data_IF_128460924196
#
_entry.id   IF_128460924196
#
_cell.length_a   1.000
_cell.length_b   1.000
_cell.length_c   1.000
_cell.angle_alpha   90.00
_cell.angle_beta   90.00
_cell.angle_gamma   90.00
#
_symmetry.space_group_name_H-M   'P 1'
#
loop_
_entity.id
_entity.type
_entity.pdbx_description
1 polymer ?
#
# COMPACT_ATOMS: atom_id res chain seq x y z
N UNK A 1 -9.06 -12.53 16.24
CA UNK A 1 -7.74 -12.58 15.49
C UNK A 1 -7.01 -10.75 15.03
N UNK A 2 -5.82 -11.16 15.13
CA UNK A 2 -5.21 -9.87 15.02
C UNK A 2 -4.81 -9.10 13.75
N UNK A 3 -5.31 -7.98 13.62
CA UNK A 3 -5.10 -7.36 11.84
C UNK A 3 -4.13 -6.13 12.25
N UNK A 4 -2.93 -5.80 11.68
CA UNK A 4 -2.58 -4.70 11.57
C UNK A 4 -2.61 -4.00 10.37
N UNK A 5 -2.74 -2.58 9.96
CA UNK A 5 -2.50 -1.56 9.09
C UNK A 5 -1.43 -0.89 8.54
N UNK A 6 -0.67 -1.16 7.99
CA UNK A 6 0.60 -0.89 7.51
C UNK A 6 0.82 0.06 6.19
N UNK A 7 1.69 1.09 6.37
CA UNK A 7 2.44 1.74 5.14
C UNK A 7 3.63 1.58 5.25
N UNK A 8 4.32 2.03 4.03
CA UNK A 8 5.75 2.29 4.09
C UNK A 8 6.25 3.76 3.21
N UNK A 9 7.02 4.23 3.97
CA UNK A 9 7.61 5.86 3.74
C UNK A 9 9.11 5.97 3.70
N UNK A 10 9.93 7.16 3.23
CA UNK A 10 10.82 7.42 2.74
C UNK A 10 10.84 8.93 3.01
N UNK A 11 11.82 9.39 3.30
CA UNK A 11 11.46 11.27 2.84
C UNK A 11 11.33 11.61 1.81
N UNK A 12 11.35 11.12 1.05
CA UNK A 12 10.70 11.54 -0.53
C UNK A 12 9.23 11.20 -0.72
N UNK A 13 8.78 10.35 0.00
CA UNK A 13 7.31 10.23 0.13
C UNK A 13 6.57 10.98 1.49
N UNK A 14 7.10 11.30 1.70
CA UNK A 14 6.59 11.14 3.72
C UNK A 14 5.77 12.42 3.75
N UNK A 15 5.14 13.60 2.51
CA UNK A 15 4.10 14.55 2.58
C UNK A 15 2.68 13.34 2.08
N UNK A 16 3.01 12.58 1.20
CA UNK A 16 1.86 11.78 0.82
C UNK A 16 1.46 11.21 1.99
N UNK A 17 2.29 10.09 2.98
CA UNK A 17 2.40 9.73 3.96
C UNK A 17 1.37 10.28 4.95
N UNK A 18 2.08 11.62 5.28
CA UNK A 18 1.14 12.29 5.96
C UNK A 18 0.14 12.92 5.38
N UNK A 19 -0.43 12.99 4.24
CA UNK A 19 -1.43 13.09 3.59
C UNK A 19 -2.75 12.03 4.05
N UNK A 20 -2.15 10.89 4.17
CA UNK A 20 -2.80 9.39 3.87
C UNK A 20 -3.38 9.70 5.60
N UNK A 21 -2.24 9.63 6.55
CA UNK A 21 -2.90 9.78 8.04
C UNK A 21 -3.37 10.56 8.48
N UNK A 22 -3.63 12.01 7.59
CA UNK A 22 -4.67 12.83 7.96
C UNK A 22 -5.75 12.66 7.62
N UNK A 23 -5.95 11.91 6.54
CA UNK A 23 -7.44 11.22 6.05
C UNK A 23 -7.89 10.15 6.85
N UNK A 24 -6.97 9.69 7.60
CA UNK A 24 -7.76 8.73 8.67
C UNK A 24 -7.78 9.18 10.29
N UNK A 25 -7.16 10.33 10.17
CA UNK A 25 -7.23 11.25 11.53
C UNK A 25 -8.76 12.10 11.43
N UNK A 26 -9.52 12.38 10.21
CA UNK A 26 -10.94 13.00 10.06
C UNK A 26 -11.65 11.79 9.83
N UNK A 27 -11.61 10.63 10.43
CA UNK A 27 -12.38 9.62 10.34
C UNK A 27 -12.46 9.35 11.73
N UNK A 28 -11.60 9.82 12.71
CA UNK A 28 -11.06 9.48 14.13
C UNK A 28 -10.34 7.83 14.18
N UNK A 29 -9.36 7.75 13.13
CA UNK A 29 -8.73 6.75 12.96
C UNK A 29 -7.17 6.86 12.48
N UNK A 30 -6.72 8.10 13.05
CA UNK A 30 -5.39 8.71 13.63
C UNK A 30 -4.59 7.71 13.69
N UNK A 31 -5.04 6.73 14.38
CA UNK A 31 -3.75 5.47 15.06
C UNK A 31 -4.15 4.52 14.55
N UNK A 32 -4.41 4.26 13.42
CA UNK A 32 -4.53 3.21 12.82
C UNK A 32 -4.00 2.49 12.45
N UNK A 33 -3.03 3.17 11.65
CA UNK A 33 -1.96 2.80 10.68
C UNK A 33 -0.61 2.41 10.84
N UNK A 34 -0.21 1.41 11.19
CA UNK A 34 1.27 1.25 11.40
C UNK A 34 2.19 1.94 10.24
N UNK A 35 3.54 2.99 10.47
CA UNK A 35 4.42 3.60 9.27
C UNK A 35 5.48 2.79 9.72
N UNK A 36 6.06 2.32 8.35
CA UNK A 36 7.73 1.96 8.34
C UNK A 36 7.97 3.12 7.71
N UNK A 37 8.96 3.44 7.86
CA UNK A 37 10.11 4.18 7.22
C UNK A 37 11.40 3.54 7.17
N UNK A 38 12.11 3.74 5.56
CA UNK A 38 13.04 3.20 5.35
C UNK A 38 14.45 3.69 5.60
N UNK A 39 14.00 5.51 5.73
CA UNK A 39 15.11 5.97 6.84
C UNK A 39 14.81 6.63 7.96
N UNK A 40 15.95 6.97 8.40
CA UNK A 40 16.04 7.75 9.74
C UNK A 40 15.43 9.52 9.72
N UNK A 41 15.54 9.99 8.47
CA UNK A 41 14.94 11.29 8.04
C UNK A 41 12.91 11.20 7.86
N UNK A 42 12.48 10.41 7.54
CA UNK A 42 11.17 9.75 7.24
C UNK A 42 11.06 9.83 8.81
N UNK A 43 11.22 8.79 9.69
CA UNK A 43 11.23 8.63 10.50
C UNK A 43 11.01 9.78 11.51
N UNK A 44 11.98 10.89 11.54
CA UNK A 44 12.31 12.08 12.29
C UNK A 44 10.76 13.08 12.03
N UNK A 45 10.35 12.87 10.25
CA UNK A 45 9.45 14.07 10.00
C UNK A 45 8.18 13.86 10.30
N UNK A 46 7.69 12.50 10.82
CA UNK A 46 6.66 12.03 11.54
C UNK A 46 6.29 12.33 13.12
N UNK A 47 7.49 13.25 12.84
CA UNK A 47 6.82 14.00 14.48
C UNK A 47 6.45 13.48 15.82
N UNK A 48 5.46 13.59 16.32
CA UNK A 48 5.04 12.68 17.71
C UNK A 48 3.71 11.84 16.78
N UNK A 49 3.48 11.31 15.65
CA UNK A 49 3.02 9.93 15.24
C UNK A 49 3.83 8.64 16.00
N UNK A 50 2.35 8.57 17.00
CA UNK A 50 3.11 7.67 17.80
C UNK A 50 3.14 6.03 17.17
N UNK A 51 2.66 5.39 16.11
CA UNK A 51 3.03 4.27 15.38
C UNK A 51 3.56 4.30 13.96
N UNK A 52 5.03 4.43 14.74
CA UNK A 52 5.94 4.86 13.36
C UNK A 52 7.21 3.95 13.95
N UNK A 53 7.75 3.44 12.47
CA UNK A 53 8.85 1.94 12.81
C UNK A 53 9.94 2.27 12.19
N UNK A 54 11.10 2.37 12.84
CA UNK A 54 12.27 2.48 11.41
C UNK A 54 12.24 1.25 11.03
N UNK A 55 12.28 0.62 9.50
CA UNK A 55 12.74 -0.21 8.60
C UNK A 55 14.05 -0.87 8.93
N UNK A 56 14.94 -1.99 9.36
CA UNK A 56 15.89 -2.77 9.31
C UNK A 56 16.22 -2.99 7.34
N UNK A 57 16.80 -1.80 7.25
CA UNK A 57 16.96 -1.96 5.85
C UNK A 57 18.38 -1.86 5.48
N UNK A 58 19.20 -2.50 4.64
CA UNK A 58 20.82 -3.02 4.33
C UNK A 58 20.86 -1.54 3.91
N UNK A 59 21.87 -0.36 4.29
CA UNK A 59 22.83 0.93 4.11
C UNK A 59 22.51 1.48 2.52
N UNK A 60 23.31 0.31 1.55
CA UNK A 60 22.98 0.28 0.02
C UNK A 60 21.47 0.08 -0.66
N UNK A 61 20.39 -0.05 0.42
CA UNK A 61 19.20 -0.14 0.04
C UNK A 61 18.24 0.91 0.32
N UNK A 62 18.91 2.29 1.23
CA UNK A 62 18.11 2.94 1.76
C UNK A 62 18.39 3.94 0.92
N UNK A 63 16.84 4.31 0.35
CA UNK A 63 16.82 5.46 -0.88
C UNK A 63 15.99 6.70 -0.02
N UNK A 64 16.91 7.80 0.41
CA UNK A 64 15.69 8.89 1.08
C UNK A 64 15.00 9.43 0.14
N UNK A 65 15.53 10.08 -1.09
CA UNK A 65 14.85 10.70 -2.02
C UNK A 65 13.74 10.48 -2.91
N UNK A 66 13.09 11.13 -3.61
CA UNK A 66 11.86 10.76 -4.23
C UNK A 66 12.26 9.92 -5.26
N UNK A 67 11.87 8.92 -5.90
CA UNK A 67 12.13 8.44 -7.04
C UNK A 67 11.47 8.01 -7.70
N UNK A 68 11.33 8.80 -9.10
CA UNK A 68 10.04 8.75 -10.04
C UNK A 68 10.00 7.21 -10.82
N UNK A 69 8.60 6.66 -11.10
CA UNK A 69 8.25 5.65 -11.26
C UNK A 69 8.79 4.66 -12.17
N UNK A 70 9.76 3.56 -11.83
CA UNK A 70 11.01 2.99 -12.68
C UNK A 70 12.01 3.37 -13.60
N UNK A 71 12.46 4.53 -12.61
CA UNK A 71 13.70 5.17 -12.22
C UNK A 71 14.42 5.10 -11.41
N UNK A 72 16.07 5.43 -12.14
CA UNK A 72 16.84 5.26 -10.83
C UNK A 72 16.54 4.53 -9.74
N UNK A 73 16.97 4.71 -8.33
CA UNK A 73 16.85 3.26 -7.58
C UNK A 73 15.30 3.30 -6.93
N UNK A 74 14.10 3.09 -7.92
CA UNK A 74 12.70 2.96 -7.31
C UNK A 74 12.61 1.38 -7.28
N UNK A 75 13.26 0.62 -7.76
CA UNK A 75 12.90 -0.79 -7.47
C UNK A 75 13.40 -1.14 -6.17
N UNK A 76 14.66 -0.56 -5.09
CA UNK A 76 14.91 -0.98 -3.72
C UNK A 76 14.33 0.25 -3.31
N UNK A 77 13.54 0.82 -3.28
CA UNK A 77 12.19 1.80 -2.28
C UNK A 77 10.91 0.37 -2.54
N UNK A 78 10.35 0.20 -3.43
CA UNK A 78 8.87 -0.93 -3.50
C UNK A 78 9.65 -1.97 -3.04
N UNK A 79 10.99 -2.55 -3.91
CA UNK A 79 11.12 -3.87 -2.71
C UNK A 79 11.20 -3.94 -0.81
N UNK A 80 11.44 -2.51 -0.59
CA UNK A 80 11.24 -2.44 1.04
C UNK A 80 9.63 -2.82 1.64
N UNK A 81 8.85 -2.79 0.64
CA UNK A 81 7.42 -3.53 0.73
C UNK A 81 7.08 -4.65 0.91
N UNK A 82 8.13 -5.37 0.55
CA UNK A 82 8.12 -7.01 0.55
C UNK A 82 8.72 -6.97 2.23
N UNK A 83 9.61 -6.63 2.30
CA UNK A 83 10.24 -6.29 4.25
C UNK A 83 9.27 -5.81 5.30
N UNK A 84 8.38 -4.82 4.45
CA UNK A 84 7.60 -4.15 5.78
C UNK A 84 6.35 -5.54 5.63
N UNK A 85 5.63 -5.90 4.53
CA UNK A 85 4.54 -6.68 4.96
C UNK A 85 5.36 -8.18 5.71
N UNK A 86 6.07 -8.68 5.32
CA UNK A 86 7.03 -10.06 5.57
C UNK A 86 6.79 -10.04 7.15
N UNK A 87 7.32 -8.76 8.16
CA UNK A 87 7.69 -8.76 9.60
C UNK A 87 6.28 -8.44 9.71
N UNK A 88 5.49 -7.79 9.20
CA UNK A 88 3.95 -8.45 9.63
C UNK A 88 3.12 -8.79 9.48
N UNK A 89 3.88 -10.09 8.55
CA UNK A 89 2.65 -11.34 8.46
C UNK A 89 3.42 -12.68 9.50
N UNK A 90 4.87 -12.10 10.42
CA UNK A 90 5.26 -13.21 11.12
C UNK A 90 4.52 -12.96 12.50
N UNK A 91 3.76 -11.71 12.81
CA UNK A 91 3.43 -11.23 14.07
C UNK A 91 1.21 -11.42 13.99
N UNK A 92 0.73 -11.04 12.82
CA UNK A 92 -0.35 -10.96 12.93
C UNK A 92 -1.37 -12.02 11.96
N UNK A 93 -2.35 -11.66 12.01
CA UNK A 93 -3.06 -12.97 11.43
C UNK A 93 -3.76 -12.38 9.99
N UNK A 94 -3.84 -11.19 10.09
CA UNK A 94 -3.93 -10.11 8.92
C UNK A 94 -3.31 -8.76 8.79
N UNK A 95 -2.69 -8.99 7.61
CA UNK A 95 -2.14 -7.21 7.12
C UNK A 95 -2.85 -6.54 6.31
N UNK A 96 -3.37 -5.79 6.43
CA UNK A 96 -3.68 -4.86 5.56
C UNK A 96 -2.58 -3.43 4.90
N UNK A 97 -1.88 -3.60 3.81
CA UNK A 97 -0.89 -2.89 3.21
C UNK A 97 -1.33 -1.60 2.41
N UNK A 98 -0.91 -0.72 2.31
CA UNK A 98 -1.49 0.37 1.59
C UNK A 98 0.05 1.16 1.28
N UNK A 99 -0.75 1.50 -0.09
CA UNK A 99 0.74 2.94 -0.30
C UNK A 99 0.64 3.92 0.17
N UNK A 100 1.52 5.00 0.69
CA UNK A 100 1.46 6.30 1.08
C UNK A 100 0.24 7.57 0.41
N UNK A 101 0.52 6.97 -0.90
CA UNK A 101 -0.67 7.94 -1.88
C UNK A 101 -2.59 7.92 -1.95
N UNK A 102 -2.71 7.10 -0.57
CA UNK A 102 -4.17 6.87 -0.39
C UNK A 102 -4.67 7.84 0.41
N UNK A 103 -5.96 8.11 0.11
CA UNK A 103 -7.07 9.19 0.99
C UNK A 103 -8.20 8.87 1.55
N UNK A 104 -8.42 7.95 2.29
CA UNK A 104 -9.47 7.52 3.17
C UNK A 104 -10.71 8.27 3.30
N UNK A 105 -12.12 8.10 2.72
CA UNK A 105 -13.39 8.63 2.71
C UNK A 105 -14.02 7.98 3.68
N UNK A 106 -14.64 7.15 4.06
CA UNK A 106 -14.83 6.23 5.19
C UNK A 106 -14.18 4.76 5.78
N UNK A 107 -14.37 4.74 6.80
CA UNK A 107 -13.85 3.74 7.52
C UNK A 107 -14.55 2.17 7.26
N UNK A 108 -15.84 2.17 6.50
CA UNK A 108 -16.36 0.87 6.04
C UNK A 108 -15.69 0.43 5.32
N UNK A 109 -14.29 0.54 4.87
CA UNK A 109 -13.37 -0.12 4.20
C UNK A 109 -12.99 -1.91 5.23
N UNK A 110 -12.70 -1.26 6.61
CA UNK A 110 -12.52 -2.15 7.76
C UNK A 110 -13.72 -3.03 7.98
N UNK A 111 -14.65 -3.08 8.04
CA UNK A 111 -15.75 -4.26 7.74
C UNK A 111 -15.69 -4.80 6.66
N UNK A 112 -15.68 -4.31 5.21
CA UNK A 112 -16.03 -5.03 4.28
C UNK A 112 -14.63 -5.52 4.14
N UNK A 113 -13.30 -5.25 3.93
CA UNK A 113 -12.35 -5.94 4.53
C UNK A 113 -12.58 -7.49 5.32
N UNK A 114 -12.80 -6.98 6.20
CA UNK A 114 -12.75 -8.35 7.22
C UNK A 114 -14.04 -9.32 6.67
N UNK A 115 -14.95 -8.76 6.24
CA UNK A 115 -16.01 -10.04 5.90
C UNK A 115 -15.42 -10.82 4.50
N UNK A 116 -14.91 -9.85 3.54
CA UNK A 116 -14.52 -10.34 2.52
C UNK A 116 -13.32 -11.91 2.53
N UNK A 117 -12.73 -11.24 3.76
CA UNK A 117 -11.47 -12.20 4.08
C UNK A 117 -12.25 -13.37 5.04
N UNK A 118 -13.11 -13.70 5.74
CA UNK A 118 -14.20 -14.81 6.06
C UNK A 118 -14.04 -16.17 5.70
N UNK A 119 -13.54 -16.08 4.01
CA UNK A 119 -13.19 -17.08 3.43
C UNK A 119 -12.09 -17.57 4.06
N UNK A 120 -11.71 -19.14 4.77
CA UNK A 120 -10.42 -19.36 5.48
C UNK A 120 -9.64 -19.42 4.16
N UNK A 121 -10.12 -19.75 2.87
CA UNK A 121 -9.39 -20.34 1.30
C UNK A 121 -8.94 -18.85 1.04
N UNK A 122 -9.32 -17.29 0.95
CA UNK A 122 -8.73 -16.37 0.07
C UNK A 122 -7.22 -16.11 1.22
N UNK A 123 -6.15 -16.16 0.18
CA UNK A 123 -5.07 -16.07 0.95
C UNK A 123 -4.59 -14.40 0.99
N UNK A 124 -5.61 -13.25 -0.07
CA UNK A 124 -5.55 -11.98 -0.30
C UNK A 124 -6.47 -11.32 -1.33
N UNK A 125 -6.71 -10.92 -0.52
CA UNK A 125 -8.11 -9.70 -1.11
C UNK A 125 -6.81 -8.35 -1.92
N UNK A 126 -7.27 -8.05 -2.99
CA UNK A 126 -6.10 -7.15 -3.83
C UNK A 126 -6.88 -5.81 -5.15
N UNK A 127 -6.15 -4.82 -4.92
CA UNK A 127 -7.08 -3.57 -5.67
C UNK A 127 -6.87 -4.29 -6.83
N UNK A 128 -7.80 -3.76 -7.95
CA UNK A 128 -7.39 -3.92 -9.65
C UNK A 128 -7.21 -3.12 -10.26
N UNK A 129 -6.31 -3.55 -11.00
CA UNK A 129 -5.61 -2.09 -11.83
C UNK A 129 -5.67 -1.93 -13.09
N UNK A 130 -7.47 -2.11 -13.34
CA UNK A 130 -7.70 -2.06 -14.46
C UNK A 130 -9.05 -0.82 -14.92
N UNK A 131 -10.06 -0.75 -15.52
CA UNK A 131 -10.99 0.21 -15.39
C UNK A 131 -12.31 -0.66 -15.17
N UNK A 132 -12.46 -1.79 -15.48
CA UNK A 132 -13.69 -2.38 -14.63
C UNK A 132 -13.15 -3.70 -14.05
N UNK A 133 -14.26 -4.36 -13.17
CA UNK A 133 -14.09 -5.34 -12.16
C UNK A 133 -13.77 -6.91 -12.75
N UNK A 134 -14.31 -7.21 -14.14
CA UNK A 134 -13.90 -7.94 -15.39
C UNK A 134 -12.70 -8.62 -15.60
N UNK A 135 -11.81 -7.37 -15.76
CA UNK A 135 -10.33 -7.63 -16.26
C UNK A 135 -9.41 -7.80 -15.00
N UNK A 136 -8.96 -9.15 -14.78
CA UNK A 136 -7.82 -9.56 -14.13
C UNK A 136 -6.54 -9.42 -14.22
N UNK A 137 -6.36 -8.87 -15.75
CA UNK A 137 -4.74 -9.35 -16.19
C UNK A 137 -3.81 -8.71 -15.32
N UNK A 138 -4.35 -7.12 -14.70
CA UNK A 138 -2.97 -6.71 -13.75
C UNK A 138 -4.37 -6.30 -12.50
N UNK A 139 -3.35 -6.77 -11.18
CA UNK A 139 -3.83 -5.99 -9.80
C UNK A 139 -2.84 -5.03 -9.22
N UNK A 140 -3.16 -4.45 -8.48
CA UNK A 140 -2.29 -2.99 -7.89
C UNK A 140 -2.14 -3.43 -6.39
N UNK A 141 -0.69 -3.33 -5.99
CA UNK A 141 -0.09 -3.70 -4.96
C UNK A 141 0.09 -2.63 -4.42
N UNK A 142 -0.22 -1.48 -4.01
CA UNK A 142 -0.82 -0.11 -3.48
C UNK A 142 -2.07 -0.90 -2.54
N UNK A 143 -2.77 -1.16 -2.29
CA UNK A 143 -3.84 -1.55 -1.83
C UNK A 143 -3.58 -3.67 -1.71
N UNK A 144 -3.58 -3.93 -0.49
CA UNK A 144 -3.68 -5.37 -0.20
C UNK A 144 -3.84 -5.69 0.98
N UNK A 145 -5.01 -6.63 1.08
CA UNK A 145 -5.19 -7.51 2.16
C UNK A 145 -4.93 -8.71 2.56
N UNK A 146 -3.85 -9.13 3.35
CA UNK A 146 -3.49 -10.34 3.32
C UNK A 146 -3.34 -10.87 4.36
N UNK A 147 -4.10 -12.56 4.17
CA UNK A 147 -3.87 -13.29 5.24
C UNK A 147 -2.72 -14.23 5.70
N UNK A 148 -2.06 -14.03 7.05
CA UNK A 148 -1.03 -14.98 7.83
C UNK A 148 -1.27 -16.50 7.60
N UNK A 149 -0.53 -17.12 6.41
CA UNK A 149 -0.29 -18.40 6.54
C UNK A 149 1.67 -18.64 6.02
N UNK A 150 1.53 -19.78 5.60
CA UNK A 150 2.50 -20.12 4.78
C UNK A 150 2.81 -19.63 3.46
N UNK A 151 1.54 -20.01 2.44
CA UNK A 151 2.16 -19.44 1.69
C UNK A 151 2.38 -17.80 1.37
N UNK A 152 1.39 -17.10 1.94
CA UNK A 152 1.84 -15.94 1.88
C UNK A 152 3.14 -15.52 2.68
N UNK A 153 3.67 -16.37 3.75
CA UNK A 153 5.09 -15.74 4.25
C UNK A 153 5.66 -16.23 3.02
N UNK A 154 5.87 -17.54 2.68
CA UNK A 154 6.84 -17.47 1.59
C UNK A 154 6.31 -16.87 0.11
N UNK A 155 5.56 -16.16 -0.14
CA UNK A 155 5.51 -15.18 -1.41
C UNK A 155 5.85 -14.22 -1.04
N UNK A 156 5.97 -13.18 0.21
CA UNK A 156 6.45 -11.94 1.11
C UNK A 156 7.70 -12.16 1.15
N UNK A 157 8.22 -13.35 1.51
CA UNK A 157 9.72 -13.42 2.36
C UNK A 157 10.65 -12.20 1.36
N UNK A 158 11.16 -11.74 2.01
CA UNK A 158 12.50 -11.07 0.54
C UNK A 158 13.59 -11.71 0.39
N UNK A 159 13.75 -12.97 1.06
CA UNK A 159 14.67 -13.83 1.08
C UNK A 159 14.93 -14.46 -0.66
N UNK A 160 13.21 -14.72 -0.86
CA UNK A 160 12.92 -15.19 -2.01
C UNK A 160 12.78 -14.58 -3.26
N UNK A 161 12.47 -12.99 -3.49
CA UNK A 161 12.60 -12.37 -4.26
C UNK A 161 14.26 -11.75 -4.65
N UNK A 162 14.73 -11.26 -5.54
CA UNK A 162 15.60 -11.18 -6.12
C UNK A 162 15.52 -8.98 -6.66
N UNK A 163 16.11 -8.39 -5.90
CA UNK A 163 15.84 -7.52 -5.98
C UNK A 163 16.07 -7.03 -7.45
N UNK A 164 17.51 -7.59 -8.14
CA UNK A 164 17.80 -7.22 -9.76
C UNK A 164 16.88 -8.12 -10.70
N UNK A 165 15.99 -8.37 -10.30
CA UNK A 165 14.74 -9.17 -10.94
C UNK A 165 13.58 -8.50 -10.77
N UNK A 166 13.58 -7.68 -10.06
CA UNK A 166 12.07 -6.95 -10.10
C UNK A 166 12.42 -5.28 -10.24
N UNK A 167 11.53 -5.30 -11.71
CA UNK A 167 11.39 -3.99 -11.93
C UNK A 167 10.42 -3.53 -11.14
N UNK A 168 9.57 -3.65 -10.68
CA UNK A 168 8.70 -3.35 -9.51
C UNK A 168 7.94 -4.37 -8.73
N UNK A 169 7.41 -4.11 -7.43
CA UNK A 169 6.46 -5.01 -6.72
C UNK A 169 5.32 -5.36 -7.44
N UNK A 170 4.37 -4.62 -8.32
CA UNK A 170 3.79 -5.00 -9.00
C UNK A 170 3.70 -6.23 -10.06
N UNK A 171 4.70 -5.99 -10.98
CA UNK A 171 5.27 -6.72 -11.63
C UNK A 171 5.52 -7.97 -11.54
N UNK A 172 6.02 -8.66 -10.21
CA UNK A 172 6.56 -9.54 -8.97
C UNK A 172 4.94 -10.23 -8.92
N UNK A 173 4.27 -9.50 -8.11
CA UNK A 173 2.67 -9.80 -7.54
C UNK A 173 1.83 -10.51 -8.89
N UNK A 174 1.59 -9.82 -9.70
CA UNK A 174 0.97 -10.13 -10.98
C UNK A 174 1.73 -11.08 -11.47
N UNK A 175 3.17 -11.70 -11.26
CA UNK A 175 3.76 -12.73 -12.03
C UNK A 175 3.40 -14.09 -11.25
N UNK A 176 3.57 -13.45 -10.35
CA UNK A 176 3.52 -14.94 -8.95
C UNK A 176 1.97 -15.24 -8.26
N UNK A 177 0.84 -14.10 -8.92
CA UNK A 177 -0.60 -13.88 -8.24
C UNK A 177 -1.31 -15.37 -8.69
N UNK A 178 -0.63 -16.60 -9.23
CA UNK A 178 -1.60 -17.79 -9.42
C UNK A 178 -0.94 -18.77 -8.34
N UNK A 179 -0.05 -18.44 -7.37
CA UNK A 179 0.56 -19.16 -5.94
C UNK A 179 -0.65 -19.37 -5.28
N UNK A 180 -1.31 -17.98 -4.94
CA UNK A 180 -2.36 -17.37 -4.23
C UNK A 180 -3.42 -17.77 -4.41
N UNK A 181 -4.30 -18.00 -3.39
CA UNK A 181 -6.17 -18.12 -3.68
C UNK A 181 -6.69 -16.52 -3.76
N UNK A 182 -6.70 -15.41 -4.40
CA UNK A 182 -6.62 -14.15 -4.20
C UNK A 182 -8.83 -13.85 -4.72
N UNK A 183 -8.76 -12.39 -4.65
CA UNK A 183 -9.67 -12.35 -4.87
C UNK A 183 -9.79 -10.64 -5.01
N UNK A 184 -9.99 -9.88 -5.74
CA UNK A 184 -9.87 -8.52 -6.62
C UNK A 184 -10.79 -7.93 -5.61
N UNK A 185 -10.61 -6.46 -5.03
CA UNK A 185 -11.43 -5.38 -4.54
C UNK A 185 -12.07 -4.49 -5.00
N UNK A 186 -13.17 -4.35 -5.48
CA UNK A 186 -14.48 -4.11 -6.28
C UNK A 186 -14.22 -2.29 -6.53
N UNK A 187 -13.91 -1.90 -8.02
CA UNK A 187 -13.45 -0.71 -8.13
C UNK A 187 -14.38 0.52 -7.38
N UNK A 188 -15.96 0.52 -7.22
CA UNK A 188 -16.60 1.48 -6.90
C UNK A 188 -16.64 1.65 -5.48
N UNK A 189 -15.43 0.43 -4.70
CA UNK A 189 -15.35 1.09 -3.25
C UNK A 189 -13.83 1.29 -3.21
N UNK A 190 -13.11 0.49 -3.86
CA UNK A 190 -11.55 0.87 -3.67
C UNK A 190 -11.11 1.28 -5.41
N UNK A 191 -11.66 2.30 -5.47
CA UNK A 191 -10.99 3.22 -7.09
C UNK A 191 -9.35 2.70 -6.84
N UNK A 192 -9.01 2.46 -8.15
CA UNK A 192 -7.65 3.21 -8.23
C UNK A 192 -7.65 4.70 -8.83
N UNK A 193 -6.64 4.72 -9.36
CA UNK A 193 -6.04 6.34 -10.11
C UNK A 193 -6.94 6.94 -10.98
N UNK A 194 -7.30 5.58 -11.95
CA UNK A 194 -7.93 6.01 -13.66
C UNK A 194 -9.34 6.02 -13.34
N UNK A 195 -9.41 4.86 -12.36
CA UNK A 195 -11.14 4.72 -12.53
C UNK A 195 -11.44 5.83 -11.39
N UNK A 196 -10.99 6.59 -10.55
CA UNK A 196 -11.38 7.62 -9.76
C UNK A 196 -11.34 8.63 -11.19
N UNK A 197 -10.64 8.89 -11.91
CA UNK A 197 -10.82 10.27 -12.61
C UNK A 197 -11.86 10.12 -13.65
N UNK A 198 -12.36 8.84 -13.96
CA UNK A 198 -12.99 8.65 -15.04
C UNK A 198 -14.92 8.62 -14.65
N UNK A 199 -14.92 7.63 -13.54
CA UNK A 199 -15.58 7.44 -12.80
C UNK A 199 -16.50 7.94 -11.85
N UNK A 200 -15.34 8.50 -11.22
CA UNK A 200 -15.54 9.99 -9.89
C UNK A 200 -16.21 8.81 -9.15
N UNK A 201 -16.32 7.36 -8.59
CA UNK A 201 -17.05 6.62 -7.78
C UNK A 201 -17.34 7.36 -6.25
N UNK A 202 -18.44 6.78 -5.25
CA UNK A 202 -17.83 7.53 -3.81
C UNK A 202 -17.36 5.65 -3.28
N UNK A 203 -16.09 5.72 -3.52
CA UNK A 203 -15.61 4.47 -2.68
C UNK A 203 -15.17 4.78 -1.37
N UNK A 204 -14.71 4.00 -0.57
CA UNK A 204 -14.08 3.86 0.61
C UNK A 204 -12.62 4.78 0.83
N UNK A 205 -11.87 4.68 -0.11
CA UNK A 205 -10.59 5.37 -0.51
C UNK A 205 -10.35 5.43 -1.84
N UNK A 206 -9.37 6.67 -2.09
CA UNK A 206 -9.03 7.31 -3.88
C UNK A 206 -7.20 6.50 -3.31
N UNK A 207 -7.10 5.86 -4.50
CA UNK A 207 -5.63 5.64 -4.56
C UNK A 207 -4.79 6.32 -5.45
N UNK A 208 -3.95 7.30 -5.43
CA UNK A 208 -3.56 8.10 -6.44
C UNK A 208 -2.65 8.14 -7.54
N UNK A 209 -2.59 6.32 -7.64
CA UNK A 209 -1.77 5.98 -8.97
C UNK A 209 -2.08 6.45 -9.96
N UNK A 210 -1.14 6.39 -11.16
CA UNK A 210 -1.18 6.58 -12.64
C UNK A 210 -0.66 7.86 -12.61
N UNK A 211 -0.06 8.66 -11.43
CA UNK A 211 0.29 10.15 -11.79
C UNK A 211 1.69 10.21 -10.88
N UNK A 212 2.43 10.50 -11.18
CA UNK A 212 3.77 11.20 -10.72
C UNK A 212 4.40 12.23 -10.04
N UNK A 213 4.79 12.62 -8.59
CA UNK A 213 5.30 13.85 -8.23
C UNK A 213 4.08 14.54 -8.53
N UNK A 214 4.67 15.77 -8.65
CA UNK A 214 3.98 16.97 -8.70
C UNK A 214 2.26 16.97 -9.34
N UNK A 215 2.44 16.47 -10.51
CA UNK A 215 1.09 16.21 -10.97
C UNK A 215 0.06 15.50 -9.82
N UNK A 216 0.58 14.01 -9.51
CA UNK A 216 -0.04 13.58 -8.65
C UNK A 216 -0.34 14.64 -7.56
N UNK A 217 0.27 15.68 -6.69
CA UNK A 217 -0.30 16.77 -5.61
C UNK A 217 -1.07 17.49 -6.55
N UNK A 218 -0.68 17.96 -7.57
CA UNK A 218 -1.93 18.90 -7.83
C UNK A 218 -3.13 18.25 -7.93
N UNK A 219 -3.45 16.95 -8.81
CA UNK A 219 -4.53 16.42 -8.96
C UNK A 219 -5.43 16.40 -7.43
N UNK A 220 -4.29 15.69 -6.27
CA UNK A 220 -5.25 15.92 -4.99
C UNK A 220 -5.63 17.34 -4.24
N UNK A 221 -4.96 17.82 -4.60
CA UNK A 221 -5.09 19.84 -4.53
C UNK A 221 -6.43 19.75 -4.84
N UNK A 222 -6.55 19.57 -6.41
CA UNK A 222 -7.87 19.74 -7.22
C UNK A 222 -9.57 19.49 -6.78
N UNK A 223 -9.01 17.72 -6.21
CA UNK A 223 -10.28 16.75 -5.38
C UNK A 223 -10.15 17.64 -4.09
N UNK A 224 -9.94 18.11 -3.38
CA UNK A 224 -9.85 18.83 -2.27
C UNK A 224 -9.54 17.20 -1.04
N UNK A 225 -8.28 16.65 -1.73
CA UNK A 225 -7.65 15.14 -0.63
C UNK A 225 -6.09 15.81 -0.75
N UNK A 226 -5.44 16.68 -0.70
CA UNK A 226 -4.36 17.33 0.03
C UNK A 226 -4.65 18.44 1.09
N UNK A 227 -4.71 17.59 2.75
CA UNK A 227 -5.05 17.64 3.74
C UNK A 227 -3.99 18.18 4.49
N UNK A 228 -2.88 18.27 4.29
CA UNK A 228 -1.72 19.05 4.78
C UNK A 228 -1.21 20.45 4.74
#
# INVERSE_FOLDING_TARGET
MKTVYITLTNKGYIEYTKNCIKSLSMLGRESLLDVYCIDQEAYNLLDDYPNKYLLEVPENEKIKEFQEFRKGNWNKVVYQKFRCIYQALLENDFVYFTDGDIVYKNDRFINDLNNRIEDDEIDLLIQNDKQNDEDDSELCSGVMFIRSNDKTKKFFNPENIDINFIQCDQIYVNKMKKNLKYEKLPLRKYPNGLYHRTKNPNGYLIHYNYLIGNDKKLLMKKDNNWLI
#
